data_IF_299370964020
#
_entry.id   IF_299370964020
#
_cell.length_a   1.000
_cell.length_b   1.000
_cell.length_c   1.000
_cell.angle_alpha   90.00
_cell.angle_beta   90.00
_cell.angle_gamma   90.00
#
_symmetry.space_group_name_H-M   'P 1'
#
loop_
_entity.id
_entity.type
_entity.pdbx_description
1 polymer ?
#
# COMPACT_ATOMS: atom_id res chain seq x y z
N UNK A 1 -19.09 -14.99 -14.49
CA UNK A 1 -17.77 -15.20 -14.23
C UNK A 1 -17.65 -15.28 -12.99
N UNK A 2 -16.44 -16.00 -12.28
CA UNK A 2 -16.58 -15.49 -10.37
C UNK A 2 -15.17 -14.74 -10.27
N UNK A 3 -15.05 -13.73 -9.78
CA UNK A 3 -14.16 -12.94 -9.65
C UNK A 3 -13.49 -14.23 -8.64
N UNK A 4 -12.03 -14.40 -8.65
CA UNK A 4 -11.24 -14.80 -8.10
C UNK A 4 -10.29 -14.39 -7.50
N UNK A 5 -9.78 -13.16 -7.77
CA UNK A 5 -8.60 -12.19 -7.30
C UNK A 5 -9.03 -10.50 -7.67
N UNK A 6 -8.55 -10.22 -5.88
CA UNK A 6 -9.01 -9.19 -6.69
C UNK A 6 -7.84 -8.06 -5.52
N UNK A 7 -7.40 -7.09 -6.42
CA UNK A 7 -6.36 -5.93 -5.52
C UNK A 7 -6.73 -4.68 -5.41
N UNK A 8 -6.61 -4.81 -4.22
CA UNK A 8 -6.90 -3.43 -3.41
C UNK A 8 -6.12 -2.33 -2.98
N UNK A 9 -6.05 -0.58 -3.38
CA UNK A 9 -4.91 0.15 -3.66
C UNK A 9 -5.26 0.58 -1.75
N UNK A 10 -3.84 0.39 -1.46
CA UNK A 10 -3.49 0.96 -0.04
C UNK A 10 -2.48 2.10 -0.17
N UNK A 11 -3.44 3.16 0.41
CA UNK A 11 -2.39 4.22 0.62
C UNK A 11 -2.89 4.80 1.90
N UNK A 12 -2.05 5.92 2.12
CA UNK A 12 -1.74 6.53 3.68
C UNK A 12 -2.99 7.48 3.77
N UNK A 13 -4.31 7.36 3.07
CA UNK A 13 -5.28 8.44 3.24
C UNK A 13 -6.07 7.27 4.45
N UNK A 14 -6.92 8.28 4.78
CA UNK A 14 -8.02 7.74 5.85
C UNK A 14 -9.22 7.05 5.48
N UNK A 15 -8.94 6.99 3.67
CA UNK A 15 -10.53 6.69 2.98
C UNK A 15 -9.63 4.84 2.76
N UNK A 16 -8.21 4.34 3.03
CA UNK A 16 -7.69 3.35 2.47
C UNK A 16 -8.32 2.13 3.30
N UNK A 17 -9.04 2.06 4.23
CA UNK A 17 -9.74 1.35 5.76
C UNK A 17 -10.87 0.74 4.80
N UNK A 18 -11.72 2.09 4.21
CA UNK A 18 -12.80 1.89 3.69
C UNK A 18 -12.59 1.01 2.55
N UNK A 19 -11.62 1.24 1.29
CA UNK A 19 -11.83 0.43 0.38
C UNK A 19 -11.41 -0.88 0.21
N UNK A 20 -10.51 -0.82 1.49
CA UNK A 20 -10.04 -2.52 1.92
C UNK A 20 -11.32 -3.07 2.26
N UNK A 21 -11.95 -2.58 3.76
CA UNK A 21 -13.22 -3.24 3.85
C UNK A 21 -14.27 -3.66 2.74
N UNK A 22 -14.42 -2.37 1.68
CA UNK A 22 -15.17 -2.59 0.63
C UNK A 22 -14.58 -3.88 0.06
N UNK A 23 -13.74 -3.89 -0.44
CA UNK A 23 -12.99 -5.27 -1.27
C UNK A 23 -12.85 -6.69 -0.55
N UNK A 24 -12.49 -6.61 1.02
CA UNK A 24 -12.97 -7.70 1.71
C UNK A 24 -14.06 -7.98 1.49
N UNK A 25 -15.42 -7.63 1.39
CA UNK A 25 -16.76 -7.74 1.57
C UNK A 25 -16.97 -8.69 0.48
N UNK A 26 -16.69 -8.24 -0.94
CA UNK A 26 -16.56 -8.27 -2.68
C UNK A 26 -15.74 -9.65 -2.55
N UNK A 27 -14.71 -9.93 -1.84
CA UNK A 27 -13.90 -11.52 -1.60
C UNK A 27 -14.90 -12.56 -0.89
N UNK A 28 -15.29 -11.78 -0.21
CA UNK A 28 -16.47 -12.85 0.89
C UNK A 28 -17.26 -13.48 0.09
N UNK A 29 -17.83 -12.46 -0.54
CA UNK A 29 -19.27 -12.97 -1.52
C UNK A 29 -18.82 -13.78 -2.89
N UNK A 30 -17.78 -13.11 -3.06
CA UNK A 30 -17.08 -14.40 -4.40
C UNK A 30 -15.92 -15.70 -4.04
N UNK A 31 -15.37 -15.78 -3.13
CA UNK A 31 -14.26 -16.69 -2.19
C UNK A 31 -13.61 -16.24 -2.73
N UNK A 32 -13.42 -15.07 -3.13
CA UNK A 32 -12.10 -14.73 -4.17
C UNK A 32 -10.82 -14.21 -2.61
N UNK A 33 -9.50 -14.05 -3.09
CA UNK A 33 -8.36 -14.14 -2.67
C UNK A 33 -8.41 -12.42 -2.83
N UNK A 34 -7.92 -11.90 -1.64
CA UNK A 34 -7.80 -10.31 -1.86
C UNK A 34 -6.29 -9.56 -1.42
N UNK A 35 -5.77 -9.15 -2.20
CA UNK A 35 -4.01 -8.54 -2.28
C UNK A 35 -4.17 -7.03 -1.94
N UNK A 36 -3.76 -6.59 -0.89
CA UNK A 36 -3.36 -5.36 -0.71
C UNK A 36 -1.97 -5.07 -1.47
N UNK A 37 -1.91 -3.89 -2.33
CA UNK A 37 -0.91 -2.97 -2.86
C UNK A 37 -0.57 -1.62 -2.81
N UNK A 38 0.81 -1.14 -2.29
CA UNK A 38 1.18 -0.24 -1.72
C UNK A 38 1.94 0.24 -2.94
N UNK A 39 2.14 1.51 -3.18
CA UNK A 39 3.10 1.83 -4.50
C UNK A 39 4.20 2.88 -3.39
N UNK A 40 5.26 2.81 -3.67
CA UNK A 40 6.43 3.15 -3.24
C UNK A 40 6.86 4.48 -4.15
N UNK A 41 6.11 6.01 -4.33
CA UNK A 41 6.75 6.80 -4.85
C UNK A 41 8.14 7.06 -4.99
N UNK A 42 9.04 7.06 -5.97
CA UNK A 42 10.26 7.70 -5.80
C UNK A 42 10.08 8.86 -5.63
N UNK A 43 11.38 9.51 -4.67
CA UNK A 43 11.42 11.08 -4.36
C UNK A 43 11.70 11.76 -5.57
N UNK A 44 10.68 12.90 -5.77
CA UNK A 44 11.24 13.78 -6.89
C UNK A 44 11.77 14.80 -6.95
N UNK A 45 13.39 14.77 -7.14
CA UNK A 45 13.68 16.11 -6.78
C UNK A 45 13.73 17.18 -7.98
N UNK A 46 13.15 18.38 -7.81
CA UNK A 46 13.50 19.19 -8.96
C UNK A 46 14.51 19.60 -9.25
N UNK A 47 14.68 19.59 -10.67
CA UNK A 47 16.06 19.43 -11.33
C UNK A 47 17.00 21.24 -11.88
N UNK A 48 15.71 22.31 -10.93
CA UNK A 48 16.11 23.64 -10.60
C UNK A 48 16.75 23.96 -9.21
N UNK A 49 16.60 22.85 -8.44
CA UNK A 49 17.04 23.37 -7.19
C UNK A 49 18.70 23.78 -7.27
N UNK A 50 18.51 25.18 -6.51
CA UNK A 50 19.78 25.85 -7.26
C UNK A 50 20.85 25.36 -5.79
N UNK A 51 20.49 24.48 -4.46
CA UNK A 51 21.54 24.10 -3.58
C UNK A 51 21.27 22.92 -4.07
N UNK A 52 22.51 22.11 -3.74
CA UNK A 52 22.68 20.59 -3.84
C UNK A 52 22.18 19.89 -2.36
N UNK A 53 20.80 19.14 -2.88
CA UNK A 53 20.60 18.16 -1.78
C UNK A 53 21.41 17.29 -1.18
N UNK A 54 21.63 17.36 0.14
CA UNK A 54 22.97 16.54 1.01
C UNK A 54 22.23 15.36 0.84
N UNK A 55 23.29 14.54 0.93
CA UNK A 55 23.25 12.59 0.57
C UNK A 55 22.11 11.89 1.68
N UNK A 56 22.73 12.24 2.77
CA UNK A 56 21.73 11.80 4.23
C UNK A 56 20.19 12.20 4.37
N UNK A 57 20.17 13.21 3.67
CA UNK A 57 18.55 13.95 3.33
C UNK A 57 18.02 12.97 2.61
N UNK A 58 19.14 12.39 1.49
CA UNK A 58 18.00 11.48 0.53
C UNK A 58 17.84 9.95 0.63
N UNK A 59 18.65 9.71 2.10
CA UNK A 59 18.72 8.60 2.42
C UNK A 59 17.60 8.13 3.72
N UNK A 60 17.45 9.69 4.50
CA UNK A 60 16.41 9.66 5.46
C UNK A 60 15.16 9.44 4.73
N UNK A 61 14.98 10.30 3.19
CA UNK A 61 13.59 10.69 2.74
C UNK A 61 13.07 9.24 2.11
N UNK A 62 14.51 8.31 1.62
CA UNK A 62 13.97 7.17 1.23
C UNK A 62 13.37 6.16 2.31
N UNK A 63 14.48 6.33 3.54
CA UNK A 63 13.84 5.33 4.71
C UNK A 63 12.83 5.74 5.02
N UNK A 64 12.39 6.75 4.89
CA UNK A 64 10.80 7.29 5.39
C UNK A 64 9.77 6.75 4.29
N UNK A 65 9.56 6.89 3.07
CA UNK A 65 9.12 6.40 1.85
C UNK A 65 9.05 4.41 2.24
N UNK A 66 10.23 3.84 2.72
CA UNK A 66 9.78 2.32 3.04
C UNK A 66 9.27 2.35 3.86
N UNK A 67 9.33 3.45 5.45
CA UNK A 67 8.68 2.89 6.06
C UNK A 67 7.49 3.17 6.19
N UNK A 68 6.69 4.10 5.19
CA UNK A 68 5.13 4.18 5.05
C UNK A 68 4.71 2.77 4.53
N UNK A 69 5.48 2.16 3.31
CA UNK A 69 5.26 0.83 2.99
C UNK A 69 4.51 -0.16 4.07
N UNK A 70 5.94 0.00 5.12
CA UNK A 70 5.42 -1.32 6.27
C UNK A 70 4.45 -0.99 7.19
N UNK A 71 4.31 0.59 7.58
CA UNK A 71 3.17 1.00 8.09
C UNK A 71 1.72 0.70 7.69
N UNK A 72 1.27 0.67 6.06
CA UNK A 72 0.39 0.26 5.09
C UNK A 72 0.32 -1.32 5.04
N UNK A 73 1.35 -1.87 5.11
CA UNK A 73 1.26 -3.44 5.33
C UNK A 73 0.36 -3.74 6.85
N UNK A 74 1.27 -3.31 7.71
CA UNK A 74 0.70 -3.28 9.16
C UNK A 74 -1.08 -3.39 9.48
N UNK A 75 -1.17 -1.75 8.68
CA UNK A 75 -2.92 -1.19 8.78
C UNK A 75 -3.56 -2.22 7.83
N UNK A 76 -3.08 -2.99 6.59
CA UNK A 76 -4.10 -3.69 5.88
C UNK A 76 -3.75 -4.79 6.66
N UNK A 77 -2.91 -5.72 7.01
CA UNK A 77 -2.82 -6.74 8.12
C UNK A 77 -3.77 -6.47 9.01
N UNK A 78 -4.19 -5.51 10.16
CA UNK A 78 -5.00 -5.31 10.92
C UNK A 78 -6.75 -4.97 10.70
N UNK A 79 -6.83 -4.25 9.40
CA UNK A 79 -8.19 -4.60 8.89
C UNK A 79 -8.55 -5.76 8.28
N UNK A 80 -7.70 -6.56 7.72
CA UNK A 80 -8.08 -7.43 7.02
C UNK A 80 -7.99 -9.04 8.30
N UNK A 81 -7.55 -8.46 9.47
CA UNK A 81 -7.79 -9.60 10.51
C UNK A 81 -9.08 -10.02 11.12
N UNK A 82 -9.12 -11.31 10.71
CA UNK A 82 -10.37 -12.14 11.76
C UNK A 82 -11.16 -12.07 10.41
N UNK A 83 -11.38 -12.19 9.13
CA UNK A 83 -11.73 -12.25 7.83
C UNK A 83 -11.35 -13.74 7.28
N UNK A 84 -12.36 -14.68 7.14
CA UNK A 84 -11.89 -15.87 5.96
C UNK A 84 -11.42 -15.91 4.87
N UNK A 85 -11.58 -14.98 4.22
CA UNK A 85 -10.57 -14.63 3.35
C UNK A 85 -8.85 -14.44 3.35
N UNK A 86 -8.52 -15.39 1.99
CA UNK A 86 -7.29 -15.53 1.98
C UNK A 86 -6.80 -14.26 1.44
N UNK A 87 -5.49 -13.57 2.13
CA UNK A 87 -5.01 -12.17 2.15
C UNK A 87 -3.63 -12.52 1.51
N UNK A 88 -3.22 -11.58 0.73
CA UNK A 88 -1.78 -11.29 0.37
C UNK A 88 -1.60 -10.01 0.30
N UNK A 89 -0.17 -9.62 0.35
CA UNK A 89 0.36 -7.82 0.20
C UNK A 89 1.89 -8.11 -0.65
N UNK A 90 1.16 -7.29 -1.59
CA UNK A 90 2.77 -6.35 -2.38
C UNK A 90 2.49 -4.90 -2.03
N UNK A 91 3.93 -4.44 -1.85
CA UNK A 91 4.65 -3.41 -2.42
C UNK A 91 5.93 -2.93 -3.43
N UNK A 92 5.53 -2.43 -4.47
CA UNK A 92 6.38 -1.92 -5.47
C UNK A 92 6.89 -0.67 -5.34
N UNK A 93 7.70 -0.37 -6.55
CA UNK A 93 8.51 0.96 -6.77
C UNK A 93 7.86 1.53 -7.97
N UNK A 94 6.89 2.62 -7.65
CA UNK A 94 6.26 3.16 -9.05
C UNK A 94 7.13 3.99 -10.20
#
# INVERSE_FOLDING_TARGET
MAIKDILVHVDRTKAASKRVAAALRVAEDHDARLTGLYIIEPLRIPVYAEVPIGREVLEQANEALMAYAEEAKADFSKWTKGSAVTTDWRSDEG
#
